data_IF_706777193988
#
_entry.id   IF_706777193988
#
_cell.length_a   1.000
_cell.length_b   1.000
_cell.length_c   1.000
_cell.angle_alpha   90.00
_cell.angle_beta   90.00
_cell.angle_gamma   90.00
#
_symmetry.space_group_name_H-M   'P 1'
#
loop_
_entity.id
_entity.type
_entity.pdbx_description
1 polymer ?
#
# COMPACT_ATOMS: atom_id res chain seq x y z
N UNK A 1 12.04 7.09 6.15
CA UNK A 1 10.35 6.49 6.75
C UNK A 1 10.52 5.99 5.33
N UNK A 2 10.81 4.18 6.15
CA UNK A 2 10.51 3.35 5.47
C UNK A 2 8.67 2.96 5.91
N UNK A 3 8.06 3.39 4.72
CA UNK A 3 6.58 3.07 5.15
C UNK A 3 6.55 1.26 5.14
N UNK A 4 7.52 0.65 4.85
CA UNK A 4 7.58 -0.88 4.10
C UNK A 4 7.55 -1.54 5.98
N UNK A 5 7.48 -0.28 7.01
CA UNK A 5 7.60 -1.18 8.64
C UNK A 5 6.33 -1.07 9.28
N UNK A 6 5.64 -0.50 8.75
CA UNK A 6 4.17 -0.78 9.46
C UNK A 6 3.44 -2.22 8.88
N UNK A 7 3.64 -2.65 7.78
CA UNK A 7 3.25 -3.85 7.68
C UNK A 7 4.40 -5.26 7.75
N UNK A 8 5.61 -5.37 7.82
CA UNK A 8 6.76 -5.83 8.24
C UNK A 8 6.88 -6.77 9.28
N UNK A 9 6.21 -5.86 10.60
CA UNK A 9 6.91 -6.17 11.72
C UNK A 9 6.10 -5.84 12.55
N UNK A 10 4.55 -6.16 12.83
CA UNK A 10 3.36 -6.96 13.21
C UNK A 10 2.60 -8.07 12.47
N UNK A 11 3.05 -8.46 13.69
CA UNK A 11 2.23 -10.21 12.93
C UNK A 11 1.13 -9.27 12.87
N UNK A 12 0.49 -9.50 11.87
CA UNK A 12 -0.89 -8.68 11.30
C UNK A 12 -1.97 -9.99 11.87
N UNK A 13 -2.64 -9.39 12.60
CA UNK A 13 -3.63 -9.84 13.25
C UNK A 13 -4.56 -9.84 12.49
N UNK A 14 -4.60 -10.83 11.13
CA UNK A 14 -5.64 -10.96 10.15
C UNK A 14 -6.96 -11.15 11.10
N UNK A 15 -8.05 -10.65 10.59
CA UNK A 15 -9.60 -11.11 10.54
C UNK A 15 -9.78 -11.78 8.99
N UNK A 16 -10.36 -12.81 9.32
CA UNK A 16 -10.68 -14.16 8.99
C UNK A 16 -11.64 -13.37 8.30
N UNK A 17 -12.27 -13.27 7.32
CA UNK A 17 -13.88 -12.66 6.30
C UNK A 17 -13.84 -13.16 4.76
N UNK A 18 -15.02 -13.61 4.48
CA UNK A 18 -15.87 -13.88 3.50
C UNK A 18 -15.07 -14.35 2.32
N UNK A 19 -16.13 -15.28 1.40
CA UNK A 19 -15.81 -16.07 0.64
C UNK A 19 -16.69 -14.90 -0.67
N UNK A 20 -15.58 -14.64 -1.31
CA UNK A 20 -15.92 -14.16 -2.71
C UNK A 20 -16.07 -15.35 -3.96
N UNK A 21 -16.89 -14.52 -4.66
CA UNK A 21 -17.36 -15.21 -5.96
C UNK A 21 -16.98 -14.03 -7.05
N UNK A 22 -16.81 -15.12 -8.64
CA UNK A 22 -16.55 -13.83 -9.42
C UNK A 22 -18.25 -12.98 -9.82
N UNK A 23 -19.00 -13.20 -9.66
CA UNK A 23 -20.03 -12.36 -9.56
C UNK A 23 -20.10 -11.11 -8.93
N UNK A 24 -19.13 -11.19 -7.60
CA UNK A 24 -19.17 -9.71 -6.97
C UNK A 24 -17.94 -9.29 -6.77
N UNK A 25 -17.21 -9.88 -7.60
CA UNK A 25 -15.39 -8.72 -7.66
C UNK A 25 -16.13 -8.87 -9.16
N UNK A 26 -16.62 -9.23 -10.05
CA UNK A 26 -16.72 -9.11 -11.94
C UNK A 26 -15.57 -9.88 -12.60
N UNK A 27 -16.03 -10.35 -13.97
CA UNK A 27 -15.16 -11.16 -14.57
C UNK A 27 -13.47 -10.68 -14.56
N UNK A 28 -13.78 -9.38 -14.67
CA UNK A 28 -11.85 -9.24 -15.65
C UNK A 28 -11.54 -8.83 -14.14
N UNK A 29 -12.16 -8.45 -13.27
CA UNK A 29 -11.39 -8.79 -11.49
C UNK A 29 -10.79 -9.95 -11.55
N UNK A 30 -11.88 -10.72 -11.41
CA UNK A 30 -11.30 -12.09 -11.24
C UNK A 30 -10.38 -13.02 -12.06
N UNK A 31 -10.73 -12.74 -13.22
CA UNK A 31 -9.13 -13.01 -14.27
C UNK A 31 -8.17 -12.29 -14.07
N UNK A 32 -7.72 -10.77 -13.85
CA UNK A 32 -6.90 -10.41 -13.43
C UNK A 32 -6.07 -10.74 -12.12
N UNK A 33 -7.16 -11.23 -10.97
CA UNK A 33 -6.28 -11.88 -9.41
C UNK A 33 -5.96 -13.20 -9.85
N UNK A 34 -6.30 -13.85 -10.86
CA UNK A 34 -5.89 -15.26 -11.11
C UNK A 34 -4.39 -15.24 -11.61
N UNK A 35 -4.35 -14.32 -12.39
CA UNK A 35 -3.21 -13.92 -13.62
C UNK A 35 -1.46 -13.53 -12.40
N UNK A 36 -2.23 -13.05 -11.03
CA UNK A 36 -0.93 -12.48 -10.63
C UNK A 36 -0.01 -13.33 -9.84
N UNK A 37 0.78 -13.06 -9.43
CA UNK A 37 2.04 -13.67 -8.93
C UNK A 37 1.54 -14.41 -7.41
N UNK A 38 2.06 -15.59 -7.29
CA UNK A 38 1.06 -16.44 -6.58
C UNK A 38 1.93 -17.59 -6.06
N UNK A 39 1.87 -18.27 -4.96
CA UNK A 39 2.27 -19.63 -4.58
C UNK A 39 1.14 -20.95 -4.46
N UNK A 40 1.44 -21.85 -4.90
CA UNK A 40 0.71 -22.82 -4.94
C UNK A 40 1.06 -24.19 -4.14
N UNK A 41 0.62 -24.69 -3.81
CA UNK A 41 0.53 -25.20 -2.19
C UNK A 41 -0.17 -27.10 -3.02
N UNK A 42 0.54 -27.67 -3.39
CA UNK A 42 -0.37 -29.01 -3.56
C UNK A 42 -1.02 -30.27 -2.82
N UNK A 43 -0.48 -29.95 -1.31
CA UNK A 43 -1.30 -30.86 -0.22
C UNK A 43 -2.57 -30.43 0.06
N UNK A 44 -2.91 -29.18 -0.25
CA UNK A 44 -4.79 -28.33 0.37
C UNK A 44 -5.17 -28.14 -1.36
N UNK A 45 -4.66 -28.00 -2.20
CA UNK A 45 -5.19 -27.53 -3.79
C UNK A 45 -5.42 -26.13 -3.47
N UNK A 46 -4.82 -25.29 -2.41
CA UNK A 46 -4.47 -23.88 -2.69
C UNK A 46 -3.67 -22.96 -3.50
N UNK A 47 -3.88 -21.70 -3.96
CA UNK A 47 -2.93 -21.09 -4.11
C UNK A 47 -3.20 -19.36 -3.59
N UNK A 48 -1.98 -19.45 -3.09
CA UNK A 48 -2.04 -17.88 -2.16
C UNK A 48 -1.13 -17.10 -2.91
N UNK A 49 -1.98 -15.63 -3.05
CA UNK A 49 -1.77 -14.69 -3.84
C UNK A 49 -0.38 -13.95 -3.28
N UNK A 50 0.87 -13.97 -3.67
CA UNK A 50 2.37 -13.55 -3.00
C UNK A 50 2.50 -12.16 -4.04
N UNK A 51 1.68 -11.27 -4.83
CA UNK A 51 2.02 -10.26 -5.22
C UNK A 51 2.14 -9.33 -4.44
N UNK A 52 3.33 -8.31 -4.57
CA UNK A 52 3.52 -7.71 -3.35
C UNK A 52 2.83 -6.39 -3.01
N UNK A 53 2.07 -5.87 -4.47
CA UNK A 53 1.07 -5.17 -4.51
C UNK A 53 -0.58 -5.27 -3.71
N UNK A 54 -1.04 -6.72 -3.89
CA UNK A 54 -1.98 -7.09 -2.66
C UNK A 54 -1.11 -7.18 -1.22
N UNK A 55 -0.27 -7.94 -0.86
CA UNK A 55 0.37 -7.74 0.41
C UNK A 55 0.67 -6.94 1.50
N UNK A 56 1.15 -5.68 0.51
CA UNK A 56 1.84 -4.12 1.19
C UNK A 56 0.46 -3.43 0.78
N UNK A 57 -0.82 -3.74 0.54
CA UNK A 57 -2.00 -3.14 0.95
C UNK A 57 -2.87 -3.69 1.82
N UNK A 58 -2.16 -4.73 2.78
CA UNK A 58 -2.45 -5.49 3.80
C UNK A 58 -3.70 -6.53 3.87
N UNK A 59 -3.87 -7.23 2.16
CA UNK A 59 -4.28 -8.39 2.05
C UNK A 59 -3.91 -9.62 1.89
N UNK A 60 -4.65 -11.00 2.52
CA UNK A 60 -4.09 -12.30 2.57
C UNK A 60 -5.04 -12.51 1.58
N UNK A 61 -4.58 -13.20 0.71
CA UNK A 61 -5.70 -13.51 -0.74
C UNK A 61 -5.15 -15.37 -0.79
N UNK A 62 -6.49 -16.32 -0.71
CA UNK A 62 -6.30 -17.88 -1.00
C UNK A 62 -7.34 -17.90 -1.83
N UNK A 63 -6.80 -18.57 -3.03
CA UNK A 63 -8.38 -19.33 -4.17
C UNK A 63 -7.91 -20.64 -3.56
N UNK A 64 -8.90 -21.38 -3.22
CA UNK A 64 -9.67 -22.69 -3.17
C UNK A 64 -10.08 -23.67 -4.28
N UNK A 65 -9.42 -24.37 -4.88
CA UNK A 65 -10.00 -24.97 -6.23
C UNK A 65 -10.93 -25.96 -5.59
N UNK A 66 -12.31 -26.32 -5.75
CA UNK A 66 -13.44 -26.97 -5.56
C UNK A 66 -13.57 -27.42 -6.55
N UNK A 67 -13.07 -29.15 -6.41
CA UNK A 67 -13.92 -30.02 -7.33
C UNK A 67 -14.56 -29.74 -8.37
N UNK A 68 -14.18 -29.70 -9.79
CA UNK A 68 -14.80 -29.43 -10.87
C UNK A 68 -15.64 -28.45 -11.30
N UNK A 69 -15.59 -27.44 -10.60
CA UNK A 69 -16.13 -26.05 -10.61
C UNK A 69 -15.70 -25.03 -11.63
N UNK A 70 -16.44 -24.86 -12.50
CA UNK A 70 -15.73 -23.87 -13.62
C UNK A 70 -14.84 -22.61 -12.73
N UNK A 71 -15.78 -22.28 -11.45
CA UNK A 71 -14.75 -21.08 -10.93
C UNK A 71 -14.32 -21.20 -9.36
N UNK A 72 -13.12 -21.04 -9.11
CA UNK A 72 -12.64 -21.37 -7.94
C UNK A 72 -12.88 -20.18 -6.91
N UNK A 73 -13.39 -20.96 -5.73
CA UNK A 73 -13.75 -19.83 -4.24
C UNK A 73 -12.40 -19.16 -4.13
N UNK A 74 -12.79 -17.80 -4.39
CA UNK A 74 -11.48 -16.62 -3.81
C UNK A 74 -11.93 -16.48 -2.52
N UNK A 75 -10.82 -16.62 -1.47
CA UNK A 75 -11.30 -16.18 0.04
C UNK A 75 -10.02 -15.56 0.58
N UNK A 76 -10.53 -14.63 1.09
CA UNK A 76 -10.10 -13.23 1.97
C UNK A 76 -9.39 -14.29 3.13
N UNK A 77 -8.18 -14.83 3.63
CA UNK A 77 -8.12 -15.19 4.74
C UNK A 77 -7.45 -14.72 5.76
N UNK A 78 -6.98 -12.66 4.81
CA UNK A 78 -6.67 -12.10 6.11
C UNK A 78 -6.81 -10.39 5.62
N UNK A 79 -6.95 -9.39 6.66
CA UNK A 79 -7.27 -8.23 6.30
C UNK A 79 -6.61 -7.32 7.48
N UNK A 80 -5.93 -6.09 6.47
CA UNK A 80 -5.59 -5.45 7.97
C UNK A 80 -6.61 -5.20 8.96
N UNK A 81 -6.13 -5.20 10.06
CA UNK A 81 -6.95 -4.53 11.53
C UNK A 81 -7.37 -3.22 11.64
N UNK A 82 -6.65 -2.86 11.20
CA UNK A 82 -6.54 -1.34 11.79
C UNK A 82 -7.18 -0.32 10.97
N UNK A 83 -7.46 -0.88 9.92
CA UNK A 83 -8.52 -0.18 8.95
C UNK A 83 -9.60 -0.34 9.01
N UNK A 84 -10.62 0.37 9.80
CA UNK A 84 -11.86 0.25 9.75
C UNK A 84 -12.99 -0.43 8.48
N UNK A 85 -13.34 -1.26 8.52
CA UNK A 85 -14.36 -1.73 7.60
C UNK A 85 -13.19 -2.05 6.35
N UNK A 86 -12.66 -2.80 6.13
CA UNK A 86 -11.76 -3.27 5.18
C UNK A 86 -11.71 -4.80 4.74
N UNK A 87 -12.12 -4.91 3.60
CA UNK A 87 -12.34 -6.16 2.94
C UNK A 87 -12.47 -5.92 2.06
N UNK A 88 -13.53 -6.90 1.17
CA UNK A 88 -13.53 -7.68 -0.12
C UNK A 88 -13.84 -5.67 -1.07
N UNK A 89 -14.44 -4.89 -0.59
CA UNK A 89 -15.27 -3.66 -1.53
C UNK A 89 -13.47 -2.72 -2.15
N UNK A 90 -12.19 -3.41 -1.24
CA UNK A 90 -11.02 -2.40 -0.66
C UNK A 90 -10.21 -3.30 -1.63
N UNK A 91 -10.14 -4.53 -1.52
CA UNK A 91 -9.88 -5.73 -2.71
C UNK A 91 -10.01 -5.09 -4.21
N UNK A 92 -11.48 -5.26 -4.14
CA UNK A 92 -11.89 -4.74 -5.69
C UNK A 92 -11.41 -3.33 -6.41
N UNK A 93 -11.25 -2.68 -5.33
CA UNK A 93 -10.83 -0.86 -5.43
C UNK A 93 -9.60 -0.93 -5.95
N UNK A 94 -8.57 -1.95 -5.21
CA UNK A 94 -7.21 -2.59 -5.47
C UNK A 94 -7.12 -3.03 -6.61
N UNK A 95 -7.56 -4.14 -7.14
CA UNK A 95 -7.98 -4.26 -8.05
C UNK A 95 -8.08 -3.45 -9.74
N UNK A 96 -9.07 -2.53 -9.39
CA UNK A 96 -9.12 -1.41 -10.63
C UNK A 96 -8.25 -1.04 -10.79
N UNK A 97 -7.42 -0.32 -9.65
CA UNK A 97 -6.48 0.39 -9.50
C UNK A 97 -5.33 0.44 -10.13
N UNK A 98 -4.70 -0.89 -9.93
CA UNK A 98 -3.89 -1.51 -10.36
C UNK A 98 -4.39 -1.99 -12.03
N UNK A 99 -5.51 -1.94 -12.42
CA UNK A 99 -5.62 -2.14 -13.86
C UNK A 99 -5.71 -1.40 -14.53
N UNK A 100 -5.94 0.20 -13.94
CA UNK A 100 -6.14 1.66 -14.28
C UNK A 100 -4.75 2.02 -14.66
N UNK A 101 -3.47 1.54 -13.93
CA UNK A 101 -2.02 2.30 -14.23
C UNK A 101 -1.23 2.23 -15.14
N UNK A 102 -0.93 2.68 -15.84
CA UNK A 102 0.13 1.98 -16.53
C UNK A 102 1.69 2.03 -15.67
N UNK A 103 1.87 2.88 -15.26
CA UNK A 103 2.75 3.06 -13.74
C UNK A 103 2.89 1.71 -12.84
N UNK A 104 3.14 -0.08 -12.74
CA UNK A 104 2.83 -1.25 -11.86
C UNK A 104 3.90 -0.24 -10.40
N UNK A 105 3.19 0.47 -9.85
CA UNK A 105 3.87 1.15 -8.70
C UNK A 105 2.91 0.99 -7.43
N UNK A 106 3.28 0.62 -6.48
CA UNK A 106 2.59 0.10 -5.03
C UNK A 106 2.05 1.70 -4.73
N UNK A 107 2.48 2.54 -4.96
CA UNK A 107 1.87 3.81 -4.46
C UNK A 107 0.39 4.02 -5.22
N UNK A 108 0.80 3.93 -6.91
CA UNK A 108 -1.13 4.35 -7.32
C UNK A 108 -1.97 3.13 -7.50
N UNK A 109 -1.89 2.12 -6.81
CA UNK A 109 -2.66 1.33 -6.52
C UNK A 109 -2.97 1.27 -5.21
N UNK A 110 -2.89 1.84 -4.06
CA UNK A 110 -3.00 1.93 -2.71
C UNK A 110 -4.90 2.50 -2.52
N UNK A 111 -5.92 1.57 -2.01
CA UNK A 111 -7.21 2.15 -1.88
C UNK A 111 -7.64 3.24 -1.01
N UNK A 112 -8.46 4.21 -1.48
CA UNK A 112 -8.72 5.72 -0.45
C UNK A 112 -8.38 5.33 0.90
N UNK A 113 -8.99 3.96 1.67
CA UNK A 113 -9.00 3.93 2.77
C UNK A 113 -7.27 3.77 3.52
N UNK A 114 -6.57 2.94 2.72
CA UNK A 114 -5.47 2.69 2.71
C UNK A 114 -4.56 4.28 3.00
N UNK A 115 -4.66 5.05 2.27
CA UNK A 115 -4.11 6.57 1.95
C UNK A 115 -4.70 7.35 2.87
N UNK A 116 -5.81 6.86 3.45
CA UNK A 116 -6.11 7.99 4.54
C UNK A 116 -5.84 7.59 5.79
N UNK A 117 -5.71 5.79 5.73
CA UNK A 117 -5.19 5.33 7.37
C UNK A 117 -3.85 6.08 7.68
N UNK A 118 -2.81 5.92 6.45
CA UNK A 118 -1.79 6.46 6.50
C UNK A 118 -1.64 7.49 6.85
N UNK A 119 -2.06 9.09 5.97
CA UNK A 119 -2.40 10.33 6.21
C UNK A 119 -2.20 10.59 7.53
N UNK A 120 -3.54 9.85 8.51
CA UNK A 120 -3.65 9.71 10.37
C UNK A 120 -2.45 9.29 10.98
N UNK A 121 -1.98 8.51 10.63
CA UNK A 121 -0.75 7.41 11.19
C UNK A 121 0.56 8.43 10.46
N UNK A 122 0.61 8.69 9.91
CA UNK A 122 1.78 9.93 9.22
C UNK A 122 1.24 10.78 10.48
N UNK A 123 0.52 11.39 10.86
CA UNK A 123 0.55 12.54 12.37
C UNK A 123 0.44 12.30 13.05
N UNK A 124 0.06 10.91 13.52
CA UNK A 124 -0.08 10.48 15.04
C UNK A 124 1.50 10.27 15.35
N UNK A 125 2.34 9.88 14.35
CA UNK A 125 3.98 9.15 14.51
C UNK A 125 4.71 10.72 13.91
N UNK A 126 4.43 11.59 13.89
CA UNK A 126 5.11 13.19 13.89
C UNK A 126 4.97 13.81 15.22
N UNK A 127 3.67 13.45 15.91
CA UNK A 127 3.40 13.83 16.99
C UNK A 127 3.97 13.43 18.41
N UNK A 128 4.00 11.74 17.90
CA UNK A 128 5.31 11.35 19.02
C UNK A 128 6.59 11.31 18.95
N UNK A 129 7.00 11.48 17.66
CA UNK A 129 8.43 11.54 17.60
C UNK A 129 8.93 13.45 18.01
N UNK A 130 8.30 14.08 17.75
CA UNK A 130 8.25 15.75 17.88
C UNK A 130 9.47 15.92 16.79
N UNK A 131 9.95 17.46 17.28
CA UNK A 131 10.52 17.87 16.44
C UNK A 131 11.83 17.16 16.59
N UNK A 132 13.00 17.26 15.19
CA UNK A 132 14.41 17.20 15.38
C UNK A 132 15.56 17.99 16.13
N UNK A 133 15.75 17.50 17.29
CA UNK A 133 16.69 18.01 18.46
C UNK A 133 18.09 18.42 18.27
N UNK A 134 18.90 17.71 17.21
CA UNK A 134 20.13 18.19 16.58
C UNK A 134 20.23 18.28 15.21
N UNK A 135 21.22 18.38 14.99
CA UNK A 135 21.85 19.37 13.72
C UNK A 135 22.08 17.49 12.41
N UNK A 136 22.28 16.29 13.22
CA UNK A 136 22.64 15.37 12.68
C UNK A 136 20.69 14.72 12.34
N UNK A 137 19.87 14.80 13.69
CA UNK A 137 17.91 14.55 13.13
C UNK A 137 18.08 15.51 11.72
N UNK A 138 18.42 16.68 11.80
CA UNK A 138 18.02 16.77 10.80
C UNK A 138 18.26 16.74 9.52
N UNK A 139 19.63 16.70 9.01
CA UNK A 139 20.21 15.69 8.07
C UNK A 139 19.37 14.76 7.83
N UNK A 140 19.64 13.59 9.23
CA UNK A 140 18.62 12.33 8.77
C UNK A 140 17.58 12.48 7.98
N UNK A 141 16.89 13.32 7.94
CA UNK A 141 15.26 13.64 7.70
C UNK A 141 15.24 14.37 5.98
N UNK A 142 16.27 15.16 6.05
CA UNK A 142 16.52 15.69 4.46
C UNK A 142 17.13 14.85 3.84
N UNK A 143 18.59 13.88 3.89
CA UNK A 143 18.61 12.80 2.97
C UNK A 143 17.47 11.40 3.05
N UNK A 144 16.94 11.56 4.02
CA UNK A 144 15.52 10.50 3.82
C UNK A 144 14.20 11.59 3.10
N UNK A 145 14.12 12.50 2.86
CA UNK A 145 13.35 13.34 1.91
C UNK A 145 13.65 13.23 0.39
N UNK A 146 15.32 13.33 0.21
CA UNK A 146 15.54 13.39 -0.81
C UNK A 146 16.15 11.93 -1.88
N UNK A 147 15.96 10.86 -0.67
CA UNK A 147 16.63 9.59 -1.44
C UNK A 147 15.02 8.97 -1.70
N UNK A 148 14.24 9.87 -1.53
CA UNK A 148 12.57 8.82 -2.10
C UNK A 148 11.73 10.44 -2.81
N UNK A 149 12.53 11.51 -3.25
CA UNK A 149 11.87 12.46 -4.10
C UNK A 149 11.41 12.05 -4.87
N UNK A 150 11.78 10.96 -6.08
CA UNK A 150 11.14 9.85 -7.35
C UNK A 150 9.87 9.49 -6.26
N UNK A 151 9.33 9.44 -5.44
CA UNK A 151 8.49 8.85 -5.05
C UNK A 151 6.85 9.66 -4.32
N UNK A 152 7.56 11.33 -4.44
CA UNK A 152 7.05 12.44 -3.82
C UNK A 152 6.99 13.23 -5.16
N UNK A 153 5.43 13.44 -5.53
CA UNK A 153 5.33 14.52 -6.35
C UNK A 153 5.57 16.04 -6.30
N UNK A 154 6.36 16.26 -6.60
CA UNK A 154 6.71 18.04 -7.11
C UNK A 154 6.85 18.37 -5.07
N UNK A 155 7.50 17.35 -4.25
CA UNK A 155 7.98 18.43 -3.07
C UNK A 155 6.83 18.49 -2.26
N UNK A 156 5.55 17.60 -2.05
CA UNK A 156 4.56 17.62 -1.16
C UNK A 156 4.42 16.09 -0.61
N UNK A 157 4.52 16.69 1.00
CA UNK A 157 3.93 15.40 1.70
C UNK A 157 2.70 14.32 1.36
N UNK A 158 2.81 13.46 1.97
CA UNK A 158 1.24 12.82 1.79
C UNK A 158 0.08 13.21 1.93
N UNK A 159 -0.34 14.73 2.82
CA UNK A 159 -0.74 15.29 2.29
C UNK A 159 -1.25 16.48 1.56
N UNK A 160 -0.80 16.42 0.46
CA UNK A 160 -0.61 17.31 -0.42
C UNK A 160 -0.35 18.63 -0.62
N UNK A 161 0.87 18.66 1.02
CA UNK A 161 1.51 20.34 1.56
C UNK A 161 2.62 20.36 1.08
N UNK A 162 3.42 21.43 0.61
CA UNK A 162 5.13 21.28 0.30
C UNK A 162 5.68 21.03 1.82
N UNK A 163 6.83 20.62 1.33
CA UNK A 163 7.95 20.46 2.74
C UNK A 163 8.79 21.15 2.68
N UNK A 164 9.51 21.84 1.40
CA UNK A 164 10.02 22.91 1.04
C UNK A 164 9.48 24.02 0.52
N UNK A 165 9.74 25.29 1.40
CA UNK A 165 9.53 26.52 0.54
C UNK A 165 10.61 27.57 0.52
N UNK A 166 10.85 28.30 -0.65
CA UNK A 166 11.80 28.91 -1.33
C UNK A 166 11.41 30.01 -0.36
N UNK A 167 12.66 30.31 0.35
CA UNK A 167 12.74 31.77 1.16
C UNK A 167 12.93 33.26 0.52
N UNK A 168 14.83 32.64 -0.15
CA UNK A 168 15.27 33.86 -1.27
C UNK A 168 16.06 32.89 -2.28
N UNK A 169 16.53 33.43 -3.04
CA UNK A 169 16.97 33.21 -4.52
C UNK A 169 18.38 34.20 -4.30
N UNK A 170 19.45 33.25 -3.68
CA UNK A 170 20.81 34.45 -3.29
C UNK A 170 21.48 34.10 -5.39
N UNK A 171 21.49 35.39 -5.84
CA UNK A 171 21.43 35.62 -6.85
C UNK A 171 23.53 35.61 -7.03
N UNK A 172 23.69 34.92 -7.65
CA UNK A 172 25.75 34.95 -7.04
C UNK A 172 26.19 36.29 -7.81
N UNK A 173 25.30 37.29 -8.71
CA UNK A 173 26.15 38.15 -8.96
C UNK A 173 26.66 39.68 -8.10
N UNK A 174 26.50 39.48 -7.06
CA UNK A 174 27.58 40.01 -6.00
C UNK A 174 28.59 39.41 -5.54
N UNK A 175 29.43 39.39 -6.20
CA UNK A 175 30.82 39.30 -5.82
C UNK A 175 31.04 40.84 -5.35
N UNK A 176 31.63 41.20 -3.89
CA UNK A 176 32.11 41.99 -3.23
C UNK A 176 33.42 42.19 -3.58
#
# INVERSE_FOLDING_TARGET
MEFKIILKKKNVNLKCMSLLCSRYLGEKNYRFLMDLDNSYELSTDKCTITDERIVKNGFNVVIEFIDNSENADINITGVALHISKYGAEELKQLLELMQLKQENNLYSCRPLKVIHYLKSETVRHCKTIGQPKTKEDIYKLFNQWFKNDKFFSNNTCIHDKPVFESIHIINENHKY
#
